data_IF_248869731885
#
_entry.id   IF_248869731885
#
_cell.length_a   1.000
_cell.length_b   1.000
_cell.length_c   1.000
_cell.angle_alpha   90.00
_cell.angle_beta   90.00
_cell.angle_gamma   90.00
#
_symmetry.space_group_name_H-M   'P 1'
#
loop_
_entity.id
_entity.type
_entity.pdbx_description
1 polymer ?
#
# COMPACT_ATOMS: atom_id res chain seq x y z
N UNK A 1 23.90 5.20 19.14
CA UNK A 1 23.48 5.62 17.10
C UNK A 1 23.16 3.88 16.15
N UNK A 2 24.92 3.31 16.48
CA UNK A 2 24.59 1.73 16.08
C UNK A 2 24.14 0.93 16.59
N UNK A 3 23.69 1.08 17.64
CA UNK A 3 22.61 -0.62 18.19
C UNK A 3 20.98 0.31 17.59
N UNK A 4 20.45 1.31 17.63
CA UNK A 4 18.96 1.68 16.60
C UNK A 4 19.31 0.74 15.39
N UNK A 5 20.60 0.99 14.83
CA UNK A 5 20.62 0.84 13.04
C UNK A 5 20.28 -0.39 13.12
N UNK A 6 20.89 -1.39 13.89
CA UNK A 6 21.19 -2.96 13.96
C UNK A 6 19.78 -3.69 14.62
N UNK A 7 18.98 -3.15 15.44
CA UNK A 7 17.79 -3.35 15.81
C UNK A 7 16.77 -2.89 14.33
N UNK A 8 16.94 -2.14 13.58
CA UNK A 8 16.26 -1.89 12.93
C UNK A 8 16.85 -3.01 11.46
N UNK A 9 17.59 -2.86 11.35
CA UNK A 9 18.04 -4.23 9.87
C UNK A 9 17.67 -5.48 10.66
N UNK A 10 17.98 -5.57 12.02
CA UNK A 10 17.24 -6.87 12.36
C UNK A 10 15.30 -7.14 12.08
N UNK A 11 14.64 -6.42 12.49
CA UNK A 11 13.67 -6.05 12.05
C UNK A 11 13.11 -6.31 10.62
N UNK A 12 13.65 -5.63 10.09
CA UNK A 12 13.76 -5.66 8.61
C UNK A 12 13.86 -7.23 7.99
N UNK A 13 15.05 -7.90 8.42
CA UNK A 13 15.22 -9.09 8.25
C UNK A 13 14.40 -10.21 8.56
N UNK A 14 13.89 -9.73 9.76
CA UNK A 14 12.59 -10.69 10.38
C UNK A 14 11.36 -10.82 9.44
N UNK A 15 11.04 -9.46 9.50
CA UNK A 15 9.87 -9.10 8.05
C UNK A 15 10.09 -9.73 6.82
N UNK A 16 11.59 -9.79 6.31
CA UNK A 16 11.26 -10.43 5.36
C UNK A 16 11.37 -11.83 5.33
N UNK A 17 12.18 -12.11 6.17
CA UNK A 17 12.04 -13.75 6.04
C UNK A 17 10.78 -14.43 6.40
N UNK A 18 9.45 -13.94 7.06
CA UNK A 18 8.92 -13.68 7.35
C UNK A 18 7.86 -13.71 6.20
N UNK A 19 7.83 -13.15 5.60
CA UNK A 19 7.23 -12.41 3.95
C UNK A 19 7.29 -13.47 3.03
N UNK A 20 8.73 -14.14 3.01
CA UNK A 20 9.30 -15.33 2.00
C UNK A 20 8.13 -16.43 2.21
N UNK A 21 8.51 -16.71 3.61
CA UNK A 21 7.30 -18.30 3.83
C UNK A 21 5.92 -17.45 3.77
N UNK A 22 4.89 -16.73 3.73
CA UNK A 22 3.93 -16.33 3.44
C UNK A 22 3.73 -16.09 2.36
N UNK A 23 4.56 -15.89 1.40
CA UNK A 23 4.71 -15.38 -0.38
C UNK A 23 4.14 -16.96 -0.72
N UNK A 24 4.25 -17.84 -0.10
CA UNK A 24 5.04 -19.65 -0.76
C UNK A 24 3.67 -19.51 -0.35
N UNK A 25 3.22 -19.59 0.83
CA UNK A 25 1.81 -20.07 1.24
C UNK A 25 0.54 -19.28 0.42
N UNK A 26 0.68 -17.92 0.23
CA UNK A 26 -0.04 -17.26 -0.29
C UNK A 26 0.15 -16.59 -2.07
N UNK A 27 0.73 -18.08 -2.48
CA UNK A 27 1.07 -17.90 -3.97
C UNK A 27 0.04 -17.30 -4.71
N UNK A 28 -1.17 -18.09 -4.48
CA UNK A 28 -2.54 -17.90 -5.04
C UNK A 28 -2.91 -16.49 -5.04
N UNK A 29 -2.80 -15.49 -4.24
CA UNK A 29 -2.66 -14.23 -4.35
C UNK A 29 -2.29 -13.59 -5.57
N UNK A 30 -1.19 -14.10 -6.18
CA UNK A 30 0.04 -13.46 -7.44
C UNK A 30 -1.21 -13.67 -8.63
N UNK A 31 -1.56 -14.61 -9.05
CA UNK A 31 -3.13 -14.81 -10.09
C UNK A 31 -4.00 -14.46 -9.79
N UNK A 32 -5.02 -14.07 -8.55
CA UNK A 32 -5.81 -13.37 -8.03
C UNK A 32 -5.26 -11.88 -8.12
N UNK A 33 -4.35 -11.31 -8.43
CA UNK A 33 -4.05 -9.73 -8.56
C UNK A 33 -4.19 -9.24 -10.11
N UNK A 34 -3.55 -10.65 -10.77
CA UNK A 34 -3.83 -10.45 -12.45
C UNK A 34 -5.16 -10.14 -12.54
N UNK A 35 -6.14 -11.31 -12.09
CA UNK A 35 -7.58 -11.56 -12.69
C UNK A 35 -8.38 -10.43 -11.96
N UNK A 36 -7.90 -9.68 -10.96
CA UNK A 36 -8.52 -8.45 -10.20
C UNK A 36 -8.44 -7.31 -11.16
N UNK A 37 -6.93 -7.45 -11.83
CA UNK A 37 -6.27 -6.17 -12.97
C UNK A 37 -7.40 -6.58 -14.26
N UNK A 38 -7.49 -7.50 -14.33
CA UNK A 38 -8.45 -7.53 -15.59
C UNK A 38 -10.06 -7.19 -15.20
N UNK A 39 -10.47 -7.63 -14.23
CA UNK A 39 -11.82 -7.18 -13.91
C UNK A 39 -11.57 -5.88 -13.59
N UNK A 40 -10.64 -5.12 -12.99
CA UNK A 40 -10.93 -3.91 -13.06
C UNK A 40 -10.56 -2.89 -14.75
N UNK A 41 -10.00 -3.79 -15.32
CA UNK A 41 -10.35 -3.21 -16.26
C UNK A 41 -11.31 -3.11 -17.44
N UNK A 42 -11.97 -4.57 -17.36
CA UNK A 42 -13.07 -4.60 -17.45
C UNK A 42 -14.07 -3.90 -17.31
N UNK A 43 -14.47 -3.42 -16.37
CA UNK A 43 -15.15 -2.72 -15.22
C UNK A 43 -15.12 -1.17 -16.25
N UNK A 44 -13.79 -0.38 -15.93
CA UNK A 44 -13.51 0.79 -16.80
C UNK A 44 -14.18 0.87 -17.88
N UNK A 45 -13.86 -0.26 -18.68
CA UNK A 45 -14.81 -0.64 -20.70
C UNK A 45 -16.44 -0.20 -19.97
N UNK A 46 -16.69 -0.98 -18.94
CA UNK A 46 -18.03 -0.92 -18.83
C UNK A 46 -18.71 0.75 -18.39
N UNK A 47 -17.96 0.92 -17.76
CA UNK A 47 -18.75 2.25 -16.62
C UNK A 47 -18.32 3.58 -17.84
N UNK A 48 -17.64 3.87 -18.39
CA UNK A 48 -16.89 4.41 -19.56
C UNK A 48 -18.31 5.40 -20.33
N UNK A 49 -19.63 4.60 -20.98
CA UNK A 49 -21.08 4.76 -21.41
C UNK A 49 -21.55 5.37 -20.37
N UNK A 50 -21.40 5.02 -18.90
CA UNK A 50 -22.75 5.26 -17.93
C UNK A 50 -22.32 6.67 -17.52
N UNK A 51 -21.37 7.20 -17.88
CA UNK A 51 -21.71 8.80 -17.05
C UNK A 51 -21.00 8.56 -15.38
N UNK A 52 -22.25 9.49 -15.04
CA UNK A 52 -21.63 9.64 -13.57
C UNK A 52 -22.39 7.93 -12.55
N UNK A 53 -23.21 7.04 -13.29
CA UNK A 53 -23.30 5.96 -12.94
C UNK A 53 -22.16 5.20 -13.48
N UNK A 54 -21.30 5.65 -13.88
CA UNK A 54 -20.33 4.90 -14.22
C UNK A 54 -19.01 4.90 -13.31
N UNK A 55 -19.01 5.98 -12.41
CA UNK A 55 -18.18 6.61 -11.24
C UNK A 55 -18.79 5.60 -10.32
N UNK A 56 -19.58 5.66 -9.56
CA UNK A 56 -20.83 4.74 -8.42
C UNK A 56 -20.41 2.91 -9.08
N UNK A 57 -20.28 2.71 -10.24
CA UNK A 57 -20.19 1.70 -10.44
C UNK A 57 -18.34 1.09 -10.37
N UNK A 58 -17.79 1.84 -10.45
CA UNK A 58 -16.25 1.58 -10.44
C UNK A 58 -15.42 1.92 -9.23
N UNK A 59 -16.28 2.86 -8.25
CA UNK A 59 -15.74 3.07 -6.96
C UNK A 59 -16.20 1.61 -6.03
N UNK A 60 -17.57 1.04 -6.61
CA UNK A 60 -17.95 -0.29 -5.83
C UNK A 60 -17.21 -1.54 -6.39
N UNK A 61 -16.86 -1.52 -7.82
CA UNK A 61 -15.49 -2.49 -7.97
C UNK A 61 -14.49 -2.50 -7.49
N UNK A 62 -13.96 -1.39 -7.53
CA UNK A 62 -12.51 -0.53 -6.33
C UNK A 62 -12.61 -0.83 -5.54
N UNK A 63 -13.30 -0.76 -4.62
CA UNK A 63 -13.88 -1.19 -2.67
C UNK A 63 -13.68 -2.83 -2.78
N UNK A 64 -14.57 -3.47 -3.44
CA UNK A 64 -14.55 -4.99 -3.42
C UNK A 64 -13.12 -5.75 -3.97
N UNK A 65 -12.48 -5.23 -4.61
CA UNK A 65 -11.23 -5.46 -5.33
C UNK A 65 -10.08 -5.39 -4.50
N UNK A 66 -10.09 -4.49 -3.62
CA UNK A 66 -8.99 -3.95 -2.65
C UNK A 66 -9.44 -4.68 -1.52
N UNK A 67 -10.90 -4.77 -0.67
CA UNK A 67 -11.21 -5.83 0.03
C UNK A 67 -10.72 -6.82 -0.63
N UNK A 68 -11.48 -7.89 -1.58
CA UNK A 68 -10.24 -9.45 -1.80
C UNK A 68 -9.07 -9.30 -1.43
N UNK A 69 -8.24 -8.21 -1.77
CA UNK A 69 -7.02 -8.46 -1.79
C UNK A 69 -6.32 -8.12 -0.52
N UNK A 70 -6.72 -6.92 0.55
CA UNK A 70 -6.78 -7.35 2.25
C UNK A 70 -7.05 -8.30 2.62
N UNK A 71 -8.19 -9.16 2.26
CA UNK A 71 -8.47 -10.12 3.29
C UNK A 71 -7.53 -11.71 2.64
N UNK A 72 -7.16 -11.58 1.23
CA UNK A 72 -6.00 -12.80 0.69
C UNK A 72 -4.82 -12.54 1.73
N UNK A 73 -4.36 -10.71 1.75
CA UNK A 73 -2.63 -10.92 2.27
C UNK A 73 -3.27 -10.97 3.63
N UNK A 74 -4.31 -11.02 4.36
CA UNK A 74 -4.30 -11.17 5.95
C UNK A 74 -4.58 -13.16 6.23
N UNK A 75 -5.15 -13.20 4.95
CA UNK A 75 -5.12 -15.00 5.29
C UNK A 75 -3.18 -15.40 5.26
N UNK A 76 -2.71 -14.43 4.68
CA UNK A 76 -1.29 -14.99 3.57
C UNK A 76 -0.41 -14.77 5.22
N UNK A 77 -0.81 -13.72 6.11
CA UNK A 77 -0.05 -13.17 7.38
C UNK A 77 -0.34 -14.32 8.47
N UNK A 78 -1.81 -14.21 8.74
CA UNK A 78 -2.24 -14.98 9.99
C UNK A 78 -2.74 -15.91 9.82
N UNK A 79 -2.77 -16.89 8.34
CA UNK A 79 -3.10 -18.39 7.92
C UNK A 79 -2.16 -19.20 8.67
N UNK A 80 -2.37 -20.48 8.91
CA UNK A 80 -1.48 -21.73 9.11
C UNK A 80 -1.58 -22.44 7.73
N UNK A 81 -2.70 -22.07 6.97
CA UNK A 81 -3.35 -23.42 6.02
C UNK A 81 -2.44 -22.38 4.62
N UNK A 82 -1.99 -22.94 3.42
CA UNK A 82 -1.99 -22.41 2.26
C UNK A 82 -3.27 -21.79 1.75
N UNK A 83 -3.38 -20.88 1.08
CA UNK A 83 -4.84 -20.00 0.06
C UNK A 83 -5.19 -21.32 -1.07
N UNK A 84 -6.46 -21.07 -1.14
CA UNK A 84 -7.39 -21.87 -1.87
C UNK A 84 -7.78 -21.19 -2.74
N UNK A 85 -8.78 -21.82 -3.91
CA UNK A 85 -9.53 -21.26 -4.73
C UNK A 85 -10.60 -20.82 -4.01
N UNK A 86 -11.17 -21.58 -2.87
CA UNK A 86 -12.43 -21.03 -2.13
C UNK A 86 -12.04 -19.91 -1.49
N UNK A 87 -11.22 -19.50 -0.89
CA UNK A 87 -10.54 -18.56 -0.49
C UNK A 87 -10.42 -17.15 -1.03
N UNK A 88 -9.89 -17.32 -2.13
CA UNK A 88 -10.55 -16.05 -3.21
C UNK A 88 -11.16 -15.65 -3.42
N UNK A 89 -12.56 -16.89 -3.75
CA UNK A 89 -14.01 -16.02 -4.52
C UNK A 89 -14.03 -15.93 -2.79
N UNK A 90 -14.04 -16.47 -1.74
CA UNK A 90 -14.77 -16.00 -0.16
C UNK A 90 -14.30 -14.40 -0.06
N UNK A 91 -13.38 -13.94 -0.52
CA UNK A 91 -12.85 -12.91 -0.05
C UNK A 91 -13.49 -11.50 -0.48
N UNK A 92 -13.65 -11.97 -2.16
CA UNK A 92 -14.77 -10.93 -2.85
C UNK A 92 -15.77 -10.20 -1.58
N UNK A 93 -15.37 -8.93 -1.49
CA UNK A 93 -16.69 -8.28 -0.58
C UNK A 93 -16.35 -8.39 1.00
N UNK A 94 -15.59 -9.34 1.39
CA UNK A 94 -14.81 -9.02 2.81
C UNK A 94 -14.76 -8.12 3.56
N UNK A 95 -14.00 -7.00 3.02
CA UNK A 95 -13.67 -5.67 3.70
C UNK A 95 -14.38 -4.79 2.38
N UNK A 96 -15.21 -4.95 1.87
CA UNK A 96 -15.78 -3.92 1.21
C UNK A 96 -16.46 -2.58 1.91
N UNK A 97 -17.21 -3.35 2.70
CA UNK A 97 -17.69 -1.70 3.87
C UNK A 97 -16.48 -0.78 4.65
N UNK A 98 -15.70 -1.64 4.95
CA UNK A 98 -14.54 -0.63 5.48
C UNK A 98 -13.68 -0.12 4.49
N UNK A 99 -13.05 -0.55 3.63
CA UNK A 99 -12.57 -0.07 2.23
C UNK A 99 -13.83 1.32 1.46
N UNK A 100 -14.36 1.15 1.61
CA UNK A 100 -15.99 2.21 0.97
C UNK A 100 -15.56 3.12 2.00
N UNK A 101 -16.11 2.91 3.17
CA UNK A 101 -16.19 3.88 4.49
C UNK A 101 -14.78 4.65 4.54
N UNK A 102 -13.70 3.84 4.39
CA UNK A 102 -12.37 4.89 4.49
C UNK A 102 -12.25 5.58 3.26
N UNK A 103 -12.44 4.95 2.13
CA UNK A 103 -12.42 5.67 0.76
C UNK A 103 -13.60 7.31 0.54
N UNK A 104 -14.89 6.71 1.16
CA UNK A 104 -15.83 7.97 0.94
C UNK A 104 -14.60 9.23 1.68
N UNK A 105 -15.08 8.67 3.23
CA UNK A 105 -14.29 10.00 4.64
C UNK A 105 -13.03 10.55 3.63
N UNK A 106 -12.20 9.89 3.01
CA UNK A 106 -11.13 10.83 1.90
C UNK A 106 -11.62 11.29 0.88
N UNK A 107 -12.30 11.15 0.31
CA UNK A 107 -13.11 11.53 -1.20
C UNK A 107 -13.73 12.50 -0.66
N UNK A 108 -14.22 13.39 0.07
CA UNK A 108 -14.84 14.38 0.66
C UNK A 108 -13.48 15.46 0.55
N UNK A 109 -12.63 15.67 1.35
CA UNK A 109 -11.91 16.49 1.42
C UNK A 109 -10.82 16.63 0.17
N UNK A 110 -10.56 15.29 -0.57
CA UNK A 110 -9.95 15.29 -1.66
C UNK A 110 -10.89 16.33 -2.99
N UNK A 111 -12.04 15.79 -2.80
CA UNK A 111 -12.96 16.52 -4.14
C UNK A 111 -12.74 17.83 -4.17
N UNK A 112 -12.69 18.56 -2.62
CA UNK A 112 -12.84 19.89 -2.04
C UNK A 112 -11.33 20.44 -2.67
N UNK A 113 -10.30 19.84 -2.57
CA UNK A 113 -8.84 20.43 -2.67
C UNK A 113 -8.42 20.36 -4.65
N UNK A 114 -9.02 19.16 -5.30
CA UNK A 114 -8.96 19.07 -6.55
C UNK A 114 -9.97 20.59 -6.98
N UNK A 115 -10.80 21.06 -6.72
CA UNK A 115 -12.04 22.02 -7.03
C UNK A 115 -10.95 23.30 -7.00
N UNK A 116 -10.44 23.31 -5.70
CA UNK A 116 -9.78 24.56 -5.50
C UNK A 116 -8.26 24.97 -6.35
N UNK A 117 -7.64 23.44 -6.98
CA UNK A 117 -6.44 23.27 -7.52
C UNK A 117 -6.84 24.01 -8.94
N UNK A 118 -8.44 23.86 -9.41
CA UNK A 118 -8.74 24.32 -10.76
C UNK A 118 -9.23 25.98 -11.05
N UNK A 119 -9.66 26.22 -9.30
CA UNK A 119 -9.87 27.34 -9.50
C UNK A 119 -8.86 28.81 -9.43
N UNK A 120 -7.67 28.06 -8.84
CA UNK A 120 -6.41 28.70 -8.34
C UNK A 120 -5.48 28.02 -8.87
N UNK A 121 -4.74 27.85 -10.30
CA UNK A 121 -3.44 27.69 -10.47
C UNK A 121 -2.22 27.61 -9.45
N UNK A 122 -1.75 28.70 -8.95
CA UNK A 122 -1.13 29.21 -7.82
C UNK A 122 -1.49 28.32 -6.32
N UNK A 123 -2.29 27.95 -6.41
CA UNK A 123 -2.16 27.01 -5.00
C UNK A 123 -1.78 25.45 -5.36
N UNK A 124 -1.46 25.41 -6.96
CA UNK A 124 -1.32 24.09 -6.73
C UNK A 124 -0.24 22.99 -6.26
N UNK A 125 0.88 23.89 -5.53
CA UNK A 125 1.99 23.40 -4.94
C UNK A 125 1.62 23.47 -3.50
N UNK A 126 1.01 23.93 -2.74
CA UNK A 126 -0.18 23.48 -1.63
C UNK A 126 -0.75 22.63 -1.60
N UNK A 127 -1.72 22.75 -2.74
CA UNK A 127 -3.22 21.65 -2.68
C UNK A 127 -2.20 20.32 -2.64
N UNK A 128 -1.02 19.85 -3.73
CA UNK A 128 -0.27 19.04 -3.86
C UNK A 128 0.24 18.56 -2.63
N UNK A 129 0.63 19.80 -1.88
CA UNK A 129 1.56 19.40 -0.42
C UNK A 129 1.02 19.05 0.60
N UNK A 130 -0.14 19.64 0.37
CA UNK A 130 -1.56 19.23 1.44
C UNK A 130 -1.62 17.60 1.03
N UNK A 131 -2.03 17.38 -0.20
CA UNK A 131 -2.48 15.57 -0.62
C UNK A 131 -1.57 14.37 -0.29
N UNK A 132 0.07 14.58 -0.72
CA UNK A 132 0.95 14.19 -0.16
C UNK A 132 1.56 14.06 1.30
N UNK A 133 1.14 15.08 2.62
CA UNK A 133 1.03 14.60 3.86
C UNK A 133 -0.05 14.14 4.44
N UNK A 134 -1.50 13.96 3.44
CA UNK A 134 -2.45 12.97 3.74
C UNK A 134 -2.48 11.79 3.25
N UNK A 135 -1.56 11.41 2.33
CA UNK A 135 -1.27 10.12 2.19
C UNK A 135 -0.32 9.68 2.96
N UNK A 136 0.99 10.55 2.88
CA UNK A 136 1.92 10.18 4.42
C UNK A 136 1.60 9.37 5.50
N UNK A 137 0.16 10.38 6.26
CA UNK A 137 -0.19 10.12 7.10
C UNK A 137 -1.18 8.74 7.59
N UNK A 138 -1.70 8.29 6.42
CA UNK A 138 -2.65 7.49 6.16
C UNK A 138 -2.06 6.32 5.52
N UNK A 139 -0.88 6.48 5.08
CA UNK A 139 -0.34 5.01 4.16
C UNK A 139 -0.10 3.72 4.93
N UNK A 140 -0.66 3.64 6.33
CA UNK A 140 -0.95 2.49 6.74
C UNK A 140 -2.25 1.89 6.91
N UNK A 141 -2.95 2.96 6.47
CA UNK A 141 -4.86 2.59 6.34
C UNK A 141 -5.02 1.00 5.91
N UNK A 142 -4.33 1.01 4.85
CA UNK A 142 -4.67 -1.00 4.60
C UNK A 142 -4.35 -2.19 5.29
N UNK A 143 -3.24 -1.46 6.50
CA UNK A 143 -3.18 -2.54 7.32
C UNK A 143 -3.96 -2.46 8.10
N UNK A 144 -4.62 -1.47 8.78
CA UNK A 144 -5.17 -0.92 9.92
C UNK A 144 -6.36 -1.86 9.79
N UNK A 145 -6.90 -1.70 8.57
CA UNK A 145 -8.23 -2.44 8.23
C UNK A 145 -8.07 -3.49 8.41
N UNK A 146 -7.00 -4.98 7.88
CA UNK A 146 -7.00 -6.16 8.22
C UNK A 146 -6.24 -6.43 9.12
N UNK A 147 -5.56 -5.67 9.87
CA UNK A 147 -4.89 -6.23 10.94
C UNK A 147 -5.68 -6.24 12.15
N UNK A 148 -5.90 -4.75 12.17
CA UNK A 148 -6.75 -3.98 14.00
C UNK A 148 -8.25 -4.04 14.21
N UNK A 149 -8.81 -4.56 14.97
CA UNK A 149 -10.44 -4.30 15.28
C UNK A 149 -10.74 -2.59 15.15
N UNK A 150 -11.46 -2.06 14.61
CA UNK A 150 -11.75 -0.95 14.14
C UNK A 150 -13.10 -0.83 14.40
N UNK A 151 -14.06 0.46 14.70
CA UNK A 151 -15.69 0.25 14.53
C UNK A 151 -16.15 1.05 14.03
N UNK A 152 -15.30 2.17 13.80
CA UNK A 152 -15.22 3.14 12.21
C UNK A 152 -14.73 4.20 11.53
N UNK A 153 -14.63 3.75 10.27
CA UNK A 153 -13.76 4.86 9.58
C UNK A 153 -12.47 5.65 9.68
N UNK A 154 -13.15 6.53 11.17
CA UNK A 154 -12.58 7.58 11.86
C UNK A 154 -11.55 6.93 12.38
N UNK A 155 -11.79 5.89 13.05
CA UNK A 155 -10.91 5.12 14.02
C UNK A 155 -9.69 4.06 13.15
N UNK A 156 -9.59 4.05 11.90
CA UNK A 156 -8.85 3.63 11.15
C UNK A 156 -7.75 4.68 10.35
N UNK A 157 -8.30 5.58 10.40
CA UNK A 157 -7.82 7.16 10.27
C UNK A 157 -7.07 7.67 10.82
N UNK A 158 -7.50 7.85 12.44
CA UNK A 158 -6.87 7.55 14.08
C UNK A 158 -6.03 6.64 14.26
N UNK A 159 -6.09 5.55 14.21
CA UNK A 159 -4.55 4.85 14.61
C UNK A 159 -3.90 4.77 13.28
N UNK A 160 -4.09 5.15 11.92
CA UNK A 160 -3.19 5.07 11.12
C UNK A 160 -2.19 6.51 11.28
N UNK A 161 -2.63 7.52 11.48
CA UNK A 161 -1.91 8.48 11.95
C UNK A 161 -1.24 8.29 13.33
N UNK A 162 -1.29 8.11 14.52
CA UNK A 162 -1.05 7.60 15.32
C UNK A 162 0.07 6.79 15.02
N UNK A 163 0.16 5.55 14.34
CA UNK A 163 1.13 4.67 13.96
C UNK A 163 2.28 5.18 13.19
N UNK A 164 1.62 6.33 12.44
CA UNK A 164 3.07 6.83 11.35
C UNK A 164 3.95 7.74 12.41
N UNK A 165 3.39 8.76 13.27
CA UNK A 165 4.12 9.68 14.10
C UNK A 165 5.05 8.53 15.13
N UNK A 166 4.61 7.60 15.55
CA UNK A 166 5.55 6.42 16.74
C UNK A 166 6.16 5.83 15.95
N UNK A 167 6.52 5.57 14.29
CA UNK A 167 6.97 4.23 13.54
C UNK A 167 7.71 5.32 12.10
N UNK A 168 7.68 6.55 11.82
CA UNK A 168 7.69 7.08 10.78
C UNK A 168 8.28 6.30 9.85
N UNK A 169 10.10 6.77 10.66
CA UNK A 169 11.24 6.28 9.99
C UNK A 169 11.54 5.04 9.78
N UNK A 170 11.24 3.79 10.63
CA UNK A 170 11.04 2.75 10.67
C UNK A 170 10.12 2.49 9.46
N UNK A 171 9.10 2.88 9.57
CA UNK A 171 7.81 2.49 8.24
C UNK A 171 8.53 2.71 6.96
N UNK A 172 8.66 4.20 7.22
CA UNK A 172 9.14 4.82 5.63
C UNK A 172 10.24 4.33 5.37
N UNK A 173 11.53 3.88 5.59
CA UNK A 173 12.82 3.72 5.07
C UNK A 173 12.90 2.51 4.37
N UNK A 174 12.56 1.77 4.46
CA UNK A 174 12.37 0.59 3.40
C UNK A 174 11.89 1.10 2.02
N UNK A 175 10.68 2.13 1.78
CA UNK A 175 10.54 2.66 0.45
C UNK A 175 11.27 3.83 0.54
N UNK A 176 12.10 4.51 1.22
CA UNK A 176 13.19 5.22 1.20
C UNK A 176 14.13 4.95 -0.03
N UNK A 177 14.79 4.16 0.88
CA UNK A 177 15.69 2.85 -0.07
C UNK A 177 15.42 2.56 -1.40
N UNK A 178 14.49 2.30 -1.78
CA UNK A 178 14.19 1.66 -3.32
C UNK A 178 14.19 2.92 -3.58
N UNK A 179 13.59 3.99 -3.69
CA UNK A 179 13.14 5.10 -3.99
C UNK A 179 14.61 6.26 -4.02
N UNK A 180 15.00 6.09 -3.30
CA UNK A 180 16.61 7.36 -3.50
C UNK A 180 17.47 7.20 -4.64
N UNK A 181 17.36 5.75 -4.90
CA UNK A 181 18.34 5.49 -6.16
C UNK A 181 17.55 6.10 -7.69
N UNK A 182 16.45 5.90 -7.40
CA UNK A 182 15.43 6.68 -8.80
C UNK A 182 15.46 8.55 -8.95
N UNK A 183 15.86 9.15 -7.79
CA UNK A 183 16.33 10.58 -7.56
C UNK A 183 14.62 11.20 -7.25
N UNK A 184 14.76 12.84 -7.29
CA UNK A 184 13.48 13.71 -7.12
C UNK A 184 12.54 13.46 -7.91
N UNK A 185 13.30 12.75 -9.19
CA UNK A 185 12.46 13.20 -10.20
C UNK A 185 11.04 12.29 -10.44
N UNK A 186 11.10 10.79 -10.10
CA UNK A 186 10.25 9.75 -9.47
C UNK A 186 9.31 10.48 -8.79
N UNK A 187 9.83 10.88 -7.25
CA UNK A 187 9.58 11.33 -6.32
C UNK A 187 7.82 11.95 -6.91
N UNK A 188 8.54 13.42 -7.25
CA UNK A 188 7.52 14.31 -8.10
C UNK A 188 6.23 13.80 -9.04
N UNK A 189 6.92 13.04 -10.14
CA UNK A 189 6.18 11.93 -10.47
C UNK A 189 4.94 10.97 -9.98
N UNK A 190 5.94 10.43 -9.13
CA UNK A 190 4.54 9.57 -8.08
C UNK A 190 3.55 10.42 -7.11
N UNK A 191 3.97 11.82 -6.87
CA UNK A 191 3.48 12.19 -6.26
C UNK A 191 2.18 12.86 -6.81
N UNK A 192 2.49 13.30 -8.01
CA UNK A 192 1.37 13.88 -8.96
C UNK A 192 0.13 12.39 -9.40
N UNK A 193 0.67 11.35 -9.26
CA UNK A 193 0.11 10.50 -9.60
C UNK A 193 -0.93 10.35 -8.15
N UNK A 194 -0.31 10.46 -7.28
CA UNK A 194 -0.86 9.72 -6.23
C UNK A 194 -1.87 10.71 -5.52
N UNK A 195 -1.66 12.23 -5.71
CA UNK A 195 -2.65 13.42 -5.60
C UNK A 195 -3.77 12.96 -5.95
N UNK A 196 -3.99 12.58 -7.35
CA UNK A 196 -5.26 12.13 -8.06
C UNK A 196 -5.98 11.54 -7.38
N UNK A 197 -5.52 10.81 -6.51
CA UNK A 197 -6.70 9.69 -6.00
C UNK A 197 -6.14 9.32 -4.47
N UNK A 198 -6.32 10.30 -3.82
CA UNK A 198 -6.15 10.25 -2.11
C UNK A 198 -6.80 9.09 -1.72
N UNK A 199 -7.28 8.30 -2.20
CA UNK A 199 -8.17 7.06 -1.70
C UNK A 199 -7.60 5.69 -2.01
N UNK A 200 -7.84 4.78 -1.41
CA UNK A 200 -7.81 3.18 -1.44
C UNK A 200 -8.03 2.81 -2.80
N UNK A 201 -7.12 2.93 -3.94
CA UNK A 201 -7.29 2.57 -5.14
C UNK A 201 -6.72 1.13 -6.17
N UNK A 202 -7.58 0.14 -6.12
CA UNK A 202 -6.70 -0.62 -6.79
C UNK A 202 -5.54 -0.40 -8.23
N UNK A 203 -5.90 0.08 -8.55
CA UNK A 203 -5.22 0.18 -10.28
C UNK A 203 -3.73 1.16 -9.15
N UNK A 204 -3.50 2.17 -8.76
CA UNK A 204 -2.45 2.68 -7.96
C UNK A 204 -1.68 1.99 -6.96
N UNK A 205 -2.29 1.01 -6.06
CA UNK A 205 -1.54 -0.31 -5.73
C UNK A 205 -0.53 -1.29 -6.68
N UNK A 206 -1.24 -1.09 -8.00
CA UNK A 206 -0.68 -2.06 -8.91
C UNK A 206 0.16 -1.10 -9.72
N UNK A 207 -0.08 0.14 -10.08
CA UNK A 207 0.80 0.99 -11.07
C UNK A 207 1.93 1.53 -10.45
N UNK A 208 1.96 1.18 -8.97
CA UNK A 208 3.23 1.76 -7.82
C UNK A 208 4.30 1.26 -8.15
N UNK A 209 4.68 -0.11 -7.98
CA UNK A 209 5.33 -1.23 -7.69
C UNK A 209 5.67 -1.32 -9.23
N UNK A 210 4.94 -1.28 -10.36
CA UNK A 210 4.83 -1.44 -12.10
C UNK A 210 6.02 -0.10 -12.31
N UNK A 211 5.46 1.38 -12.12
CA UNK A 211 6.56 2.37 -12.07
C UNK A 211 7.59 2.28 -11.83
N UNK A 212 8.16 2.04 -10.63
CA UNK A 212 9.23 1.82 -9.52
C UNK A 212 9.97 0.83 -10.42
N UNK A 213 9.44 0.02 -10.78
CA UNK A 213 10.41 -1.38 -11.23
C UNK A 213 10.63 -0.65 -13.22
N UNK A 214 9.82 -0.30 -13.40
CA UNK A 214 9.98 0.14 -15.06
C UNK A 214 11.10 1.46 -14.82
N UNK A 215 10.95 2.06 -14.15
CA UNK A 215 12.18 2.95 -13.80
C UNK A 215 13.39 3.01 -13.68
N UNK A 216 13.70 1.41 -12.74
CA UNK A 216 14.97 1.19 -12.53
C UNK A 216 15.33 0.00 -13.18
N UNK A 217 14.61 -0.60 -14.35
CA UNK A 217 14.93 -1.52 -15.06
C UNK A 217 15.83 -0.25 -16.59
N UNK A 218 14.85 1.09 -16.60
CA UNK A 218 15.52 1.84 -17.50
C UNK A 218 16.78 2.55 -17.16
N UNK A 219 16.90 2.52 -15.93
CA UNK A 219 18.13 3.47 -15.45
C UNK A 219 19.27 2.35 -16.08
N UNK A 220 18.86 1.03 -15.80
CA UNK A 220 20.40 0.22 -15.88
C UNK A 220 20.53 -0.03 -17.47
N UNK A 221 19.54 0.77 -18.16
CA UNK A 221 20.01 0.53 -19.69
C UNK A 221 18.86 -0.50 -20.73
N UNK A 222 18.00 -1.18 -19.85
CA UNK A 222 17.28 -2.17 -20.34
C UNK A 222 15.85 -0.96 -21.54
N UNK A 223 16.07 -1.92 -23.09
CA UNK A 223 15.14 -1.09 -24.26
C UNK A 223 13.66 -1.16 -23.04
N UNK A 224 12.57 0.46 -23.77
CA UNK A 224 11.53 -0.12 -22.81
C UNK A 224 10.46 -0.72 -23.85
N UNK A 225 10.71 -1.47 -24.44
CA UNK A 225 9.84 -2.60 -24.50
C UNK A 225 10.42 -4.02 -23.72
N UNK A 226 11.66 -4.22 -23.63
CA UNK A 226 11.60 -5.17 -22.76
C UNK A 226 11.55 -4.75 -21.40
N UNK A 227 11.67 -3.49 -21.23
CA UNK A 227 11.07 -3.00 -19.82
C UNK A 227 9.97 -3.24 -19.37
N UNK A 228 8.84 -2.56 -20.31
CA UNK A 228 7.24 -3.27 -20.34
C UNK A 228 7.00 -4.28 -19.93
N UNK A 229 7.52 -5.17 -20.72
CA UNK A 229 7.19 -6.72 -21.05
C UNK A 229 7.65 -7.59 -19.38
N UNK A 230 9.56 -7.27 -18.69
CA UNK A 230 9.45 -7.46 -17.45
C UNK A 230 8.77 -6.69 -15.91
N UNK A 231 8.21 -5.53 -16.28
CA UNK A 231 7.59 -5.13 -15.61
C UNK A 231 6.42 -5.45 -15.09
N UNK A 232 5.51 -5.80 -16.38
CA UNK A 232 4.19 -6.29 -16.28
C UNK A 232 4.16 -7.61 -15.78
N UNK A 233 5.31 -8.63 -15.58
CA UNK A 233 5.31 -9.69 -15.20
C UNK A 233 5.48 -9.72 -14.06
N UNK A 234 6.80 -9.08 -13.40
CA UNK A 234 7.10 -9.00 -11.92
C UNK A 234 6.18 -7.77 -11.16
N UNK A 235 5.63 -7.53 -11.43
CA UNK A 235 4.53 -6.33 -11.30
C UNK A 235 3.22 -7.14 -9.65
N UNK A 236 2.74 -8.08 -10.25
CA UNK A 236 1.97 -9.01 -9.22
C UNK A 236 3.12 -9.54 -8.23
N UNK A 237 3.95 -9.98 -8.31
CA UNK A 237 4.53 -10.83 -7.34
C UNK A 237 5.28 -9.86 -6.62
N UNK A 238 5.57 -8.89 -7.28
CA UNK A 238 6.43 -7.73 -6.13
C UNK A 238 5.23 -6.70 -5.46
N UNK A 239 3.96 -6.81 -6.15
CA UNK A 239 2.89 -5.81 -5.40
C UNK A 239 2.25 -6.71 -4.10
N UNK A 240 2.28 -8.02 -4.19
CA UNK A 240 2.11 -9.13 -3.33
C UNK A 240 2.76 -9.06 -1.97
N UNK A 241 4.04 -9.43 -2.42
CA UNK A 241 4.96 -9.39 -1.47
C UNK A 241 5.63 -8.12 -0.69
N UNK A 242 5.25 -7.51 -1.54
CA UNK A 242 5.18 -5.57 -0.51
C UNK A 242 4.05 -5.55 0.42
N UNK A 243 2.64 -6.06 0.16
CA UNK A 243 1.92 -5.73 0.78
C UNK A 243 1.74 -6.90 2.21
N UNK A 244 2.59 -7.89 1.94
CA UNK A 244 2.40 -9.38 2.75
C UNK A 244 3.72 -8.45 3.51
N UNK A 245 5.17 -7.98 2.97
CA UNK A 245 5.96 -7.47 3.91
C UNK A 245 5.39 -6.18 4.62
N UNK A 246 4.72 -5.39 4.22
CA UNK A 246 4.01 -4.21 4.79
C UNK A 246 3.31 -4.56 6.33
N UNK A 247 2.41 -5.53 6.08
CA UNK A 247 1.84 -6.37 6.97
C UNK A 247 3.07 -6.50 8.34
N UNK A 248 3.59 -7.61 7.70
CA UNK A 248 4.46 -8.34 9.25
C UNK A 248 5.35 -7.18 9.79
N UNK A 249 5.82 -6.25 8.85
CA UNK A 249 6.78 -5.02 9.50
C UNK A 249 5.49 -4.03 10.54
N UNK A 250 4.31 -3.90 9.79
CA UNK A 250 3.03 -3.16 10.82
C UNK A 250 2.88 -3.97 11.88
N UNK A 251 2.51 -5.02 11.79
CA UNK A 251 2.28 -6.07 13.30
C UNK A 251 3.78 -5.82 13.92
N UNK A 252 4.86 -5.93 13.57
CA UNK A 252 6.16 -5.75 14.50
C UNK A 252 6.66 -4.46 15.22
N UNK A 253 5.91 -3.78 14.03
CA UNK A 253 6.17 -1.94 15.45
C UNK A 253 4.73 -1.73 15.69
N UNK A 254 3.74 -2.65 15.89
CA UNK A 254 2.24 -1.93 16.99
C UNK A 254 2.69 -3.40 17.75
N UNK A 255 3.40 -4.23 17.78
CA UNK A 255 3.36 -5.04 18.98
C UNK A 255 4.87 -4.32 20.05
N UNK A 256 5.33 -3.64 19.65
CA UNK A 256 5.98 -2.75 20.81
C UNK A 256 7.02 -1.31 20.71
N UNK A 257 6.52 -0.35 21.07
CA UNK A 257 6.69 0.80 21.09
C UNK A 257 8.17 0.88 21.12
N UNK A 258 8.46 2.02 20.24
CA UNK A 258 10.08 2.33 20.36
C UNK A 258 10.63 2.56 21.40
N UNK A 259 9.87 3.21 22.15
CA UNK A 259 10.51 3.30 23.71
C UNK A 259 11.05 2.05 24.09
N UNK A 260 10.12 0.65 24.09
CA UNK A 260 10.09 -0.37 24.49
C UNK A 260 11.47 -1.31 24.01
N UNK A 261 11.53 -0.95 22.28
CA UNK A 261 12.54 -1.80 21.54
C UNK A 261 14.19 -0.98 21.80
N UNK A 262 14.61 0.16 21.94
CA UNK A 262 15.55 0.80 22.58
C UNK A 262 15.73 0.30 23.63
N UNK A 263 15.15 0.07 24.94
CA UNK A 263 15.47 -0.31 26.13
C UNK A 263 15.94 -1.53 25.77
N UNK A 264 15.26 -2.72 25.00
CA UNK A 264 15.60 -3.75 24.44
C UNK A 264 17.44 -4.07 24.32
N UNK A 265 17.27 -3.53 23.31
CA UNK A 265 19.02 -3.33 22.30
C UNK A 265 19.74 -2.40 22.92
N UNK A 266 20.09 -1.99 24.36
CA UNK A 266 20.50 -1.91 25.96
C UNK A 266 20.86 -2.51 26.10
N UNK A 267 20.07 -3.57 27.26
CA UNK A 267 19.92 -4.97 27.60
C UNK A 267 20.85 -6.08 27.06
N UNK A 268 20.52 -6.19 25.80
CA UNK A 268 21.29 -6.99 25.07
C UNK A 268 22.74 -6.64 24.38
N UNK A 269 23.02 -5.62 24.59
CA UNK A 269 24.55 -4.96 24.30
C UNK A 269 25.55 -5.07 25.46
N UNK A 270 24.41 -5.43 26.84
CA UNK A 270 24.97 -5.20 28.47
C UNK A 270 25.45 -6.84 28.71
N UNK A 271 25.14 -7.75 27.99
CA UNK A 271 25.02 -9.04 28.30
C UNK A 271 26.20 -9.83 27.47
N UNK A 272 26.79 -9.26 26.53
CA UNK A 272 27.64 -9.55 25.72
C UNK A 272 28.94 -8.92 26.37
#
# INVERSE_FOLDING_TARGET
MLTVVTSTLHLYREALHATSRSLVRGWLAIPAVIVFTLLMLLAHQIARPLGMLGGFLLGAVNACLIGAILSLIEQAIKGMRAITLGDVIESMGHYFWDVRSVGCVLWIPTLRLDTSLRANPDSQFLVTACLLLVFILLNPAPEVIYLTRHDSPLDVLKRSYDFVLDNWIEWFLPMALVLAPLGLSLFFKLSSQLGRGAGLDFIQLVFVPFTVLSAWLTDFGISAELTGMIALLLTPPLMVGMLIFRGHLFVALSATSRRQRLYQSQFHDSAR
#
